data_IF_270568956555
#
_entry.id   IF_270568956555
#
_cell.length_a   1.000
_cell.length_b   1.000
_cell.length_c   1.000
_cell.angle_alpha   90.00
_cell.angle_beta   90.00
_cell.angle_gamma   90.00
#
_symmetry.space_group_name_H-M   'P 1'
#
loop_
_entity.id
_entity.type
_entity.pdbx_description
1 polymer ?
#
# COMPACT_ATOMS: atom_id res chain seq x y z
N UNK A 1 56.80 -3.26 -19.45
CA UNK A 1 57.78 -4.81 -19.11
C UNK A 1 56.31 -5.40 -19.04
N UNK A 2 56.59 -6.73 -20.30
CA UNK A 2 57.16 -7.78 -20.34
C UNK A 2 56.32 -8.64 -18.98
N UNK A 3 55.86 -9.69 -18.89
CA UNK A 3 55.96 -10.80 -19.43
C UNK A 3 54.53 -11.73 -19.30
N UNK A 4 53.62 -12.20 -20.16
CA UNK A 4 53.94 -13.52 -20.52
C UNK A 4 54.12 -14.85 -20.20
N UNK A 5 53.14 -15.39 -20.35
CA UNK A 5 52.96 -16.94 -20.01
C UNK A 5 51.84 -17.13 -20.71
N UNK A 6 51.72 -17.91 -22.12
CA UNK A 6 51.04 -18.76 -22.79
C UNK A 6 51.13 -19.88 -22.32
N UNK A 7 49.42 -20.36 -22.14
CA UNK A 7 48.98 -21.96 -22.10
C UNK A 7 48.36 -22.46 -22.72
N UNK A 8 49.05 -22.19 -24.20
CA UNK A 8 47.86 -22.85 -25.20
C UNK A 8 47.16 -24.54 -24.65
N UNK A 9 45.70 -24.34 -24.45
CA UNK A 9 45.06 -25.74 -24.53
C UNK A 9 44.41 -25.84 -25.50
N UNK A 10 45.08 -26.46 -26.59
CA UNK A 10 43.87 -27.07 -28.07
C UNK A 10 43.04 -28.47 -27.69
N UNK A 11 42.04 -28.13 -26.70
CA UNK A 11 41.14 -29.58 -27.31
C UNK A 11 40.15 -29.18 -28.53
N UNK A 12 40.56 -29.61 -29.42
CA UNK A 12 39.62 -29.68 -30.76
C UNK A 12 38.74 -30.49 -30.14
N UNK A 13 37.30 -29.89 -30.22
CA UNK A 13 36.17 -31.12 -30.15
C UNK A 13 35.28 -30.13 -31.01
N UNK A 14 34.52 -31.16 -32.13
CA UNK A 14 33.90 -30.79 -32.90
C UNK A 14 32.37 -30.58 -32.43
N UNK A 15 31.55 -29.78 -32.39
CA UNK A 15 29.99 -29.77 -32.36
C UNK A 15 29.62 -28.43 -32.65
N UNK A 16 29.12 -27.60 -33.24
CA UNK A 16 28.47 -26.62 -33.48
C UNK A 16 27.03 -26.93 -33.87
N UNK A 17 26.08 -26.53 -32.33
CA UNK A 17 24.88 -26.60 -32.39
C UNK A 17 24.60 -25.30 -31.40
N UNK A 18 24.11 -23.95 -31.83
CA UNK A 18 22.89 -23.11 -31.14
C UNK A 18 22.29 -23.50 -30.17
N UNK A 19 22.40 -23.67 -28.51
CA UNK A 19 20.53 -23.50 -28.09
C UNK A 19 21.38 -23.18 -26.38
N UNK A 20 22.03 -22.27 -26.06
CA UNK A 20 21.85 -22.01 -25.07
C UNK A 20 20.76 -21.47 -24.11
N UNK A 21 19.63 -22.00 -24.01
CA UNK A 21 18.38 -22.09 -23.24
C UNK A 21 18.82 -22.48 -21.85
N UNK A 22 19.10 -21.29 -21.38
CA UNK A 22 20.05 -20.54 -19.74
C UNK A 22 18.82 -22.01 -18.90
N UNK A 23 19.35 -22.97 -17.93
CA UNK A 23 18.51 -23.46 -16.96
C UNK A 23 18.35 -22.17 -15.96
N UNK A 24 16.99 -21.68 -16.07
CA UNK A 24 16.01 -21.19 -14.76
C UNK A 24 16.80 -20.61 -14.02
N UNK A 25 16.86 -19.71 -13.63
CA UNK A 25 17.70 -19.03 -12.36
C UNK A 25 16.13 -19.02 -11.65
N UNK A 26 16.04 -20.30 -10.65
CA UNK A 26 14.83 -20.53 -9.28
C UNK A 26 15.22 -19.56 -8.55
N UNK A 27 15.81 -18.51 -8.73
CA UNK A 27 15.98 -17.17 -7.44
C UNK A 27 14.62 -17.82 -6.59
N UNK A 28 14.93 -18.14 -5.01
CA UNK A 28 13.69 -18.11 -3.96
C UNK A 28 13.35 -16.73 -3.98
N UNK A 29 12.05 -16.89 -5.09
CA UNK A 29 11.13 -15.52 -4.39
C UNK A 29 10.90 -15.62 -2.75
N UNK A 30 12.15 -14.30 -2.29
CA UNK A 30 12.08 -14.05 -1.11
C UNK A 30 10.56 -13.43 -1.21
N UNK A 31 9.66 -14.34 -0.52
CA UNK A 31 8.04 -14.27 -0.26
C UNK A 31 7.91 -12.61 0.29
N UNK A 32 6.90 -11.69 -0.31
CA UNK A 32 7.27 -10.17 -0.03
C UNK A 32 5.86 -10.44 1.20
N UNK A 33 6.19 -9.66 1.93
CA UNK A 33 5.65 -9.73 2.76
C UNK A 33 4.18 -9.39 3.03
N UNK A 34 3.28 -10.57 3.03
CA UNK A 34 1.58 -9.90 3.04
C UNK A 34 1.33 -8.93 3.80
N UNK A 35 1.45 -7.70 2.93
CA UNK A 35 0.79 -6.23 3.25
C UNK A 35 -0.31 -6.83 4.15
N UNK A 36 -0.99 -7.05 4.94
CA UNK A 36 -2.22 -7.14 5.56
C UNK A 36 -2.83 -5.86 5.18
N UNK A 37 -4.11 -6.66 4.66
CA UNK A 37 -5.10 -5.23 4.40
C UNK A 37 -5.12 -4.15 5.59
N UNK A 38 -5.08 -3.07 4.86
CA UNK A 38 -5.03 -1.66 5.93
C UNK A 38 -6.33 -1.80 6.12
N UNK A 39 -6.72 -2.34 7.61
CA UNK A 39 -8.27 -1.71 8.38
C UNK A 39 -8.53 -0.06 7.84
N UNK A 40 -9.96 -0.62 7.16
CA UNK A 40 -10.98 0.43 7.16
C UNK A 40 -11.40 0.93 8.52
N UNK A 41 -10.89 2.44 8.28
CA UNK A 41 -11.47 2.92 10.25
C UNK A 41 -13.23 3.93 9.85
N UNK A 42 -13.70 2.84 10.83
CA UNK A 42 -15.29 4.01 10.76
C UNK A 42 -14.97 4.84 11.67
N UNK A 43 -15.94 6.70 11.04
CA UNK A 43 -15.77 7.64 11.79
C UNK A 43 -16.87 7.88 11.60
N UNK A 44 -17.48 8.52 13.14
CA UNK A 44 -18.69 8.95 13.58
C UNK A 44 -19.02 10.11 13.43
N UNK A 45 -19.74 10.39 12.82
CA UNK A 45 -20.70 11.89 12.36
C UNK A 45 -21.91 12.42 12.46
N UNK A 46 -21.65 13.26 12.95
CA UNK A 46 -23.22 14.04 13.22
C UNK A 46 -22.94 15.87 12.56
N UNK A 47 -24.58 15.85 11.98
CA UNK A 47 -24.53 17.32 11.44
C UNK A 47 -24.64 18.40 13.14
N UNK A 48 -23.70 19.01 12.76
CA UNK A 48 -23.18 20.15 13.45
C UNK A 48 -22.63 21.60 12.81
N UNK A 49 -22.95 22.33 12.15
CA UNK A 49 -22.91 23.14 11.52
C UNK A 49 -22.09 24.44 12.54
N UNK A 50 -20.80 24.79 12.14
CA UNK A 50 -19.67 25.07 11.05
C UNK A 50 -19.07 23.86 10.77
N UNK A 51 -18.81 23.12 12.38
CA UNK A 51 -17.94 21.87 11.90
C UNK A 51 -18.25 20.47 11.02
N UNK A 52 -19.47 20.11 10.48
CA UNK A 52 -19.47 19.29 10.17
C UNK A 52 -21.37 19.18 9.93
N UNK A 53 -21.30 18.93 8.23
CA UNK A 53 -22.35 19.25 7.60
C UNK A 53 -22.42 18.86 5.88
N UNK A 54 -24.05 18.55 5.89
CA UNK A 54 -24.02 18.10 4.68
C UNK A 54 -24.05 19.39 3.67
N UNK A 55 -23.58 19.05 1.83
CA UNK A 55 -23.90 19.95 1.16
C UNK A 55 -25.12 19.29 0.40
N UNK A 56 -25.55 19.90 -1.11
CA UNK A 56 -26.42 19.67 -1.38
C UNK A 56 -26.83 18.48 -2.00
N UNK A 57 -25.56 17.68 -2.42
CA UNK A 57 -24.46 16.74 -3.17
C UNK A 57 -25.01 15.62 -2.25
N UNK A 58 -25.32 16.18 -1.23
CA UNK A 58 -24.47 14.77 0.18
C UNK A 58 -23.26 14.34 1.08
N UNK A 59 -22.24 15.15 0.17
CA UNK A 59 -21.22 15.41 0.70
C UNK A 59 -20.87 15.84 2.11
N UNK A 60 -19.86 15.44 2.98
CA UNK A 60 -19.43 16.11 3.79
C UNK A 60 -18.99 17.00 3.63
N UNK A 61 -18.93 18.03 5.31
CA UNK A 61 -17.93 19.47 4.56
C UNK A 61 -18.03 20.21 5.74
N UNK A 62 -17.07 20.87 6.16
CA UNK A 62 -16.97 21.51 7.85
C UNK A 62 -15.72 21.53 8.28
N UNK A 63 -15.33 22.39 9.24
CA UNK A 63 -14.21 22.40 9.85
C UNK A 63 -13.30 21.15 10.39
N UNK A 64 -13.90 20.53 10.97
CA UNK A 64 -14.10 18.88 11.40
C UNK A 64 -13.51 17.73 10.28
N UNK A 65 -14.42 18.10 9.17
CA UNK A 65 -14.20 17.26 8.10
C UNK A 65 -12.84 17.34 7.21
N UNK A 66 -12.20 18.86 6.71
CA UNK A 66 -11.18 19.17 6.47
C UNK A 66 -9.61 18.78 7.12
N UNK A 67 -10.30 19.49 8.52
CA UNK A 67 -9.05 18.74 9.95
C UNK A 67 -8.67 17.06 9.48
N UNK A 68 -10.06 16.33 9.47
CA UNK A 68 -9.77 14.81 9.85
C UNK A 68 -9.16 14.75 8.30
N UNK A 69 -9.72 15.03 7.58
CA UNK A 69 -8.87 14.35 5.97
C UNK A 69 -7.91 14.79 6.01
N UNK A 70 -7.71 16.14 6.23
CA UNK A 70 -5.99 16.30 6.16
C UNK A 70 -4.93 15.54 7.25
N UNK A 71 -5.86 15.29 8.42
CA UNK A 71 -4.45 13.86 9.08
C UNK A 71 -4.76 12.55 8.83
N UNK A 72 -5.59 11.90 8.08
CA UNK A 72 -5.73 10.58 7.03
C UNK A 72 -4.79 10.66 5.94
N UNK A 73 -5.20 11.47 5.25
CA UNK A 73 -4.25 11.45 4.56
C UNK A 73 -2.41 11.78 4.66
N UNK A 74 -2.22 12.29 5.60
CA UNK A 74 -1.18 12.30 6.33
C UNK A 74 -0.65 11.10 6.77
N UNK A 75 -1.25 10.59 7.59
CA UNK A 75 -0.94 9.15 7.91
C UNK A 75 -1.62 7.83 6.89
N UNK A 76 -1.99 8.30 6.01
CA UNK A 76 -2.51 6.96 4.47
C UNK A 76 -3.50 5.62 5.54
N UNK A 77 -4.74 6.53 5.96
CA UNK A 77 -5.89 6.00 6.55
C UNK A 77 -6.79 5.57 5.46
N UNK A 78 -7.33 4.37 5.09
CA UNK A 78 -9.13 4.65 4.92
C UNK A 78 -9.50 4.49 5.83
N UNK A 79 -11.32 5.44 5.21
CA UNK A 79 -11.80 5.34 6.22
C UNK A 79 -13.05 6.01 5.00
N UNK A 80 -14.14 5.41 6.09
CA UNK A 80 -15.46 6.14 5.98
C UNK A 80 -16.27 6.79 6.83
N UNK A 81 -17.26 7.37 6.60
CA UNK A 81 -18.15 8.12 7.75
C UNK A 81 -19.24 7.19 7.90
N UNK A 82 -19.78 7.05 9.21
CA UNK A 82 -21.09 6.67 9.97
C UNK A 82 -21.64 7.52 10.39
N UNK A 83 -23.19 8.11 9.97
CA UNK A 83 -23.03 9.19 10.68
C UNK A 83 -24.42 8.54 11.78
N UNK A 84 -24.39 9.43 12.68
CA UNK A 84 -24.96 8.98 13.74
C UNK A 84 -25.68 10.41 14.49
N UNK A 85 -27.17 10.17 15.10
CA UNK A 85 -27.87 10.81 15.26
C UNK A 85 -27.55 12.11 16.41
N UNK A 86 -27.17 10.82 17.82
CA UNK A 86 -26.80 12.40 18.81
C UNK A 86 -24.84 11.81 19.37
N UNK A 87 -24.63 12.52 20.20
CA UNK A 87 -23.28 12.70 20.85
C UNK A 87 -22.93 11.27 21.58
N UNK A 88 -24.24 10.86 22.29
CA UNK A 88 -24.03 9.44 22.86
C UNK A 88 -23.86 8.63 21.60
N UNK A 89 -24.13 8.14 21.02
CA UNK A 89 -23.86 7.12 19.61
C UNK A 89 -23.09 7.20 19.13
N UNK A 90 -21.78 8.56 18.97
CA UNK A 90 -20.11 8.78 18.35
C UNK A 90 -19.57 7.93 19.59
N UNK A 91 -20.07 8.35 20.75
CA UNK A 91 -19.19 7.58 22.54
C UNK A 91 -19.54 5.91 22.17
N UNK A 92 -20.89 5.91 21.90
CA UNK A 92 -21.03 4.09 22.11
C UNK A 92 -20.12 3.52 21.10
N UNK A 93 -19.98 3.83 19.96
CA UNK A 93 -19.79 3.48 18.41
C UNK A 93 -18.29 3.12 18.71
N UNK A 94 -17.65 4.20 19.82
CA UNK A 94 -16.13 4.53 19.79
C UNK A 94 -15.72 2.79 21.00
N UNK A 95 -16.88 3.05 21.72
CA UNK A 95 -16.50 1.68 23.14
C UNK A 95 -17.00 -0.04 22.34
N UNK A 96 -18.05 0.37 21.71
CA UNK A 96 -17.86 -1.08 20.80
C UNK A 96 -16.89 -1.19 19.60
N UNK A 97 -16.21 -0.56 18.89
CA UNK A 97 -15.68 -1.05 17.87
C UNK A 97 -15.74 -1.03 16.69
#
# INVERSE_FOLDING_TARGET
MALGLIVIVACVGAGVTLAQTSPDQTSPDLASPSASPAKEISVGIKQAPPFAFKLQDGSWSGLSIDLWQKIAGRLNLRFHYVEVPAVQDQIDGVVSG
#
